data_IF_752466735212
#
_entry.id   IF_752466735212
#
_cell.length_a   1.000
_cell.length_b   1.000
_cell.length_c   1.000
_cell.angle_alpha   90.00
_cell.angle_beta   90.00
_cell.angle_gamma   90.00
#
_symmetry.space_group_name_H-M   'P 1'
#
loop_
_entity.id
_entity.type
_entity.pdbx_description
1 polymer ?
#
# COMPACT_ATOMS: atom_id res chain seq x y z
N UNK A 1 7.98 84.83 4.46
CA UNK A 1 7.28 85.18 3.33
C UNK A 1 7.24 83.84 2.86
N UNK A 2 6.32 82.90 3.01
CA UNK A 2 5.69 81.97 2.47
C UNK A 2 6.71 80.70 1.60
N UNK A 3 6.25 79.48 2.26
CA UNK A 3 5.32 78.41 1.68
C UNK A 3 5.80 77.69 0.47
N UNK A 4 6.03 76.62 1.06
CA UNK A 4 6.23 75.73 -0.26
C UNK A 4 5.76 73.93 1.11
N UNK A 5 4.18 73.79 1.10
CA UNK A 5 3.00 72.87 1.46
C UNK A 5 3.34 71.72 0.28
N UNK A 6 3.67 70.61 0.77
CA UNK A 6 3.65 69.36 0.59
C UNK A 6 2.37 68.90 1.04
N UNK A 7 1.43 68.54 0.06
CA UNK A 7 0.13 68.23 0.25
C UNK A 7 0.43 66.71 -0.04
N UNK A 8 0.40 66.04 1.16
CA UNK A 8 0.03 64.11 1.05
C UNK A 8 -1.52 64.01 0.69
N UNK A 9 -2.07 63.58 -0.86
CA UNK A 9 -3.25 62.54 -0.39
C UNK A 9 -2.79 61.30 -0.29
N UNK A 10 -3.74 61.52 1.13
CA UNK A 10 -4.17 59.80 1.52
C UNK A 10 -5.51 59.56 0.71
N UNK A 11 -5.42 57.65 -0.39
CA UNK A 11 -6.42 57.47 -0.05
C UNK A 11 -6.11 56.11 0.25
N UNK A 12 -7.32 55.78 1.73
CA UNK A 12 -7.95 55.00 2.71
C UNK A 12 -8.72 53.79 1.40
N UNK A 13 -8.04 52.89 1.98
CA UNK A 13 -8.67 51.47 1.45
C UNK A 13 -9.43 50.77 2.20
N UNK A 14 -10.48 51.21 2.47
CA UNK A 14 -11.60 50.63 2.89
C UNK A 14 -11.90 49.12 3.03
N UNK A 15 -12.27 48.65 3.95
CA UNK A 15 -12.28 47.26 4.39
C UNK A 15 -13.79 46.80 3.85
N UNK A 16 -13.85 45.90 2.74
CA UNK A 16 -15.44 45.55 2.65
C UNK A 16 -15.87 43.84 2.71
N UNK A 17 -16.25 43.18 3.43
CA UNK A 17 -16.18 41.89 3.57
C UNK A 17 -17.73 41.64 3.01
N UNK A 18 -17.44 40.41 2.38
CA UNK A 18 -18.44 39.58 1.53
C UNK A 18 -18.08 39.00 0.42
N UNK A 19 -18.56 37.48 -0.08
CA UNK A 19 -19.08 36.09 0.74
C UNK A 19 -18.37 35.50 -0.10
N UNK A 20 -18.56 34.37 0.80
CA UNK A 20 -17.82 32.76 0.14
C UNK A 20 -18.94 32.50 -1.41
N UNK A 21 -18.54 32.24 -2.34
CA UNK A 21 -19.12 30.90 -3.28
C UNK A 21 -17.67 30.04 -3.67
N UNK A 22 -18.23 29.16 -2.94
CA UNK A 22 -18.43 27.68 -3.32
C UNK A 22 -17.24 27.36 -4.48
N UNK A 23 -16.03 27.03 -4.69
CA UNK A 23 -15.37 25.89 -5.11
C UNK A 23 -15.64 25.23 -4.82
N UNK A 24 -16.54 24.12 -5.19
CA UNK A 24 -16.91 22.95 -5.35
C UNK A 24 -15.88 22.36 -6.18
N UNK A 25 -15.19 21.87 -5.06
CA UNK A 25 -14.25 20.44 -5.43
C UNK A 25 -14.78 19.53 -5.89
N UNK A 26 -14.72 19.46 -7.18
CA UNK A 26 -16.17 18.36 -8.26
C UNK A 26 -15.20 16.96 -7.65
N UNK A 27 -16.41 16.30 -6.84
CA UNK A 27 -16.04 15.26 -6.36
C UNK A 27 -15.57 14.13 -7.43
N UNK A 28 -14.19 13.69 -8.05
CA UNK A 28 -14.45 12.40 -8.77
C UNK A 28 -14.33 11.31 -8.05
N UNK A 29 -15.55 10.70 -8.45
CA UNK A 29 -15.94 9.52 -7.93
C UNK A 29 -14.64 8.77 -8.06
N UNK A 30 -13.93 8.08 -8.27
CA UNK A 30 -12.95 7.05 -8.74
C UNK A 30 -14.05 5.79 -8.93
N UNK A 31 -13.71 5.56 -10.15
CA UNK A 31 -14.43 4.30 -10.72
C UNK A 31 -13.82 2.87 -10.14
N UNK A 32 -14.24 1.98 -9.44
CA UNK A 32 -13.06 0.76 -8.80
C UNK A 32 -14.71 -0.08 -9.62
N UNK A 33 -13.44 -1.05 -10.05
CA UNK A 33 -14.06 -1.91 -10.84
C UNK A 33 -13.16 -3.73 -10.28
N UNK A 34 -14.14 -4.58 -10.09
CA UNK A 34 -13.47 -5.86 -10.08
C UNK A 34 -13.84 -6.77 -10.53
N UNK A 35 -12.36 -7.69 -10.82
CA UNK A 35 -12.49 -8.80 -11.81
C UNK A 35 -12.20 -9.90 -11.21
N UNK A 36 -12.33 -11.16 -11.40
CA UNK A 36 -11.46 -12.57 -11.29
C UNK A 36 -10.54 -12.85 -12.06
N UNK A 37 -9.29 -13.49 -11.32
CA UNK A 37 -8.64 -13.91 -12.62
C UNK A 37 -9.20 -14.99 -13.36
N UNK A 38 -8.38 -14.80 -14.87
CA UNK A 38 -8.95 -14.99 -16.11
C UNK A 38 -10.22 -14.77 -16.67
N UNK A 39 -10.96 -14.14 -16.03
CA UNK A 39 -12.40 -13.56 -16.11
C UNK A 39 -12.42 -12.09 -17.30
N UNK A 40 -13.47 -11.77 -17.69
CA UNK A 40 -13.76 -11.01 -18.54
C UNK A 40 -13.79 -9.80 -17.75
N UNK A 41 -13.75 -8.30 -18.12
CA UNK A 41 -14.30 -7.16 -17.40
C UNK A 41 -14.49 -6.31 -18.12
N UNK A 42 -15.73 -5.37 -17.81
CA UNK A 42 -15.86 -3.76 -18.68
C UNK A 42 -15.63 -2.97 -17.57
N UNK A 43 -14.36 -1.77 -18.53
CA UNK A 43 -13.99 -1.01 -17.83
C UNK A 43 -15.00 0.66 -17.99
N UNK A 44 -15.74 1.35 -17.43
CA UNK A 44 -16.94 2.27 -17.80
C UNK A 44 -16.44 3.01 -18.46
N UNK A 45 -16.36 3.36 -19.61
CA UNK A 45 -16.63 5.25 -19.94
C UNK A 45 -17.98 5.82 -20.90
N UNK A 46 -18.28 6.61 -20.56
CA UNK A 46 -19.78 7.20 -20.91
C UNK A 46 -19.22 8.27 -21.43
N UNK A 47 -19.90 8.99 -22.51
CA UNK A 47 -19.77 10.20 -23.30
C UNK A 47 -21.13 10.97 -22.63
N UNK A 48 -20.47 12.11 -21.76
CA UNK A 48 -21.62 12.99 -21.52
C UNK A 48 -21.56 14.42 -22.58
N UNK A 49 -22.10 14.54 -23.62
CA UNK A 49 -22.82 15.79 -24.35
C UNK A 49 -23.49 16.58 -23.82
N UNK A 50 -22.87 17.51 -23.14
CA UNK A 50 -23.46 18.69 -22.71
C UNK A 50 -24.00 19.78 -23.87
N UNK A 51 -24.02 20.04 -25.13
CA UNK A 51 -24.84 20.74 -26.35
C UNK A 51 -24.40 20.55 -27.64
N UNK A 52 -25.56 19.76 -28.26
CA UNK A 52 -25.75 19.91 -29.51
C UNK A 52 -24.91 19.61 -31.11
N UNK A 53 -25.40 18.63 -32.19
CA UNK A 53 -25.32 18.22 -33.15
C UNK A 53 -24.57 16.51 -33.19
N UNK A 54 -25.16 15.59 -33.12
CA UNK A 54 -24.83 14.32 -33.41
C UNK A 54 -24.04 13.75 -34.87
N UNK A 55 -23.19 13.70 -34.50
CA UNK A 55 -21.84 13.21 -35.51
C UNK A 55 -21.91 12.07 -35.50
N UNK A 56 -22.87 10.92 -34.80
CA UNK A 56 -22.11 9.93 -34.29
C UNK A 56 -20.90 9.73 -34.13
N UNK A 57 -19.97 8.31 -33.83
CA UNK A 57 -18.55 7.93 -33.75
C UNK A 57 -17.96 8.34 -34.83
N UNK A 58 -18.46 8.95 -35.97
CA UNK A 58 -17.52 9.55 -36.83
C UNK A 58 -16.70 10.70 -36.45
N UNK A 59 -15.46 10.45 -36.42
CA UNK A 59 -14.70 11.51 -36.32
C UNK A 59 -14.14 11.78 -34.51
N UNK A 60 -15.01 10.97 -33.71
CA UNK A 60 -14.29 10.76 -32.80
C UNK A 60 -12.76 9.93 -32.34
N UNK A 61 -11.85 9.95 -31.60
CA UNK A 61 -11.14 9.30 -31.71
C UNK A 61 -11.17 8.69 -29.78
N UNK A 62 -10.83 7.76 -29.72
CA UNK A 62 -10.89 6.85 -28.40
C UNK A 62 -9.88 6.63 -27.83
N UNK A 63 -8.73 6.94 -26.83
CA UNK A 63 -7.68 6.09 -26.31
C UNK A 63 -8.08 5.95 -24.78
N UNK A 64 -7.26 4.24 -24.53
CA UNK A 64 -7.91 3.24 -23.73
C UNK A 64 -5.89 3.88 -23.19
N UNK A 65 -5.27 4.14 -21.86
CA UNK A 65 -3.88 3.66 -21.53
C UNK A 65 -3.99 3.60 -19.95
N UNK A 66 -2.86 2.69 -19.97
CA UNK A 66 -2.40 1.68 -18.55
C UNK A 66 -1.40 3.02 -17.95
N UNK A 67 -2.03 3.56 -16.38
CA UNK A 67 -1.07 4.01 -15.65
C UNK A 67 -0.51 3.40 -14.74
N UNK A 68 0.73 3.07 -14.42
CA UNK A 68 1.16 2.83 -12.49
C UNK A 68 0.67 3.40 -11.93
N UNK A 69 0.65 2.49 -10.80
CA UNK A 69 -0.47 3.53 -9.39
C UNK A 69 0.79 4.60 -8.72
N UNK A 70 2.10 4.83 -9.49
CA UNK A 70 2.64 5.44 -9.02
C UNK A 70 2.98 7.23 -10.01
N UNK A 71 2.18 6.55 -11.16
CA UNK A 71 1.72 7.57 -12.47
C UNK A 71 3.04 7.72 -13.17
N UNK A 72 4.19 7.03 -13.06
CA UNK A 72 5.68 7.15 -14.09
C UNK A 72 5.58 6.49 -14.99
N UNK A 73 4.60 5.36 -15.30
CA UNK A 73 4.75 4.46 -16.71
C UNK A 73 3.30 4.27 -17.46
N UNK A 74 3.05 4.96 -18.62
CA UNK A 74 1.88 5.10 -18.98
C UNK A 74 2.23 3.86 -20.42
N UNK A 75 1.39 3.16 -20.25
CA UNK A 75 1.81 1.84 -21.02
C UNK A 75 -0.12 2.28 -22.32
N UNK A 76 0.32 1.92 -23.39
CA UNK A 76 -0.88 2.14 -24.42
C UNK A 76 -1.48 1.22 -24.33
N UNK A 77 -2.78 1.58 -24.10
CA UNK A 77 -3.69 0.08 -24.02
C UNK A 77 -4.40 -0.39 -25.84
N UNK A 78 -5.52 0.74 -25.77
CA UNK A 78 -6.47 0.85 -27.16
C UNK A 78 -6.38 1.64 -27.79
N UNK A 79 -6.33 2.29 -29.18
CA UNK A 79 -6.92 3.53 -29.67
C UNK A 79 -7.95 3.25 -30.83
N UNK A 80 -8.80 3.69 -30.66
CA UNK A 80 -10.13 3.82 -31.76
C UNK A 80 -9.95 5.17 -32.72
N UNK A 81 -10.51 4.91 -33.87
CA UNK A 81 -11.21 6.25 -34.76
C UNK A 81 -11.94 6.01 -35.39
N UNK A 82 -12.99 6.31 -35.51
CA UNK A 82 -14.28 6.64 -35.98
C UNK A 82 -14.99 5.58 -35.72
N UNK A 83 -14.86 4.58 -34.96
CA UNK A 83 -15.82 3.47 -34.76
C UNK A 83 -15.17 2.58 -36.04
N UNK A 84 -14.25 2.37 -36.88
CA UNK A 84 -13.49 2.10 -37.80
C UNK A 84 -12.62 1.03 -38.05
N UNK A 85 -11.56 1.79 -36.93
CA UNK A 85 -9.93 1.30 -36.93
C UNK A 85 -9.51 1.11 -35.72
N UNK A 86 -9.42 -0.33 -35.02
CA UNK A 86 -9.13 -0.16 -33.32
C UNK A 86 -7.64 -0.82 -33.36
N UNK A 87 -7.00 -0.33 -32.67
CA UNK A 87 -5.80 -1.03 -32.44
C UNK A 87 -5.23 -1.16 -31.08
N UNK A 88 -4.93 -2.54 -30.47
CA UNK A 88 -4.53 -2.57 -29.35
C UNK A 88 -2.56 -2.64 -29.34
N UNK A 89 -2.51 -2.39 -28.04
CA UNK A 89 -1.06 -2.33 -28.01
C UNK A 89 -0.20 -3.47 -27.07
N UNK A 90 0.73 -3.67 -26.80
CA UNK A 90 1.74 -4.73 -25.70
C UNK A 90 0.83 -5.76 -25.57
N UNK A 91 0.79 -6.22 -24.02
CA UNK A 91 0.68 -7.14 -23.46
C UNK A 91 -0.96 -6.90 -23.63
N UNK A 92 -1.99 -6.54 -24.18
CA UNK A 92 -3.59 -6.18 -24.09
C UNK A 92 -3.67 -6.42 -25.68
N UNK A 93 -2.67 -6.82 -26.57
CA UNK A 93 -3.31 -7.23 -27.74
C UNK A 93 -3.90 -8.58 -28.28
N UNK A 94 -5.29 -8.18 -28.29
CA UNK A 94 -6.13 -9.89 -28.93
C UNK A 94 -6.78 -10.14 -27.72
N UNK A 95 -6.68 -8.87 -26.18
CA UNK A 95 -7.26 -9.09 -25.04
C UNK A 95 -8.29 -7.74 -24.66
N UNK A 96 -8.33 -6.80 -25.21
CA UNK A 96 -8.84 -5.53 -25.48
C UNK A 96 -9.92 -5.62 -26.81
N UNK A 97 -11.15 -4.73 -26.36
CA UNK A 97 -12.15 -3.64 -27.43
C UNK A 97 -12.85 -3.08 -26.96
N UNK A 98 -13.74 -2.20 -28.04
CA UNK A 98 -14.85 -1.34 -27.37
C UNK A 98 -15.96 -2.03 -27.33
N UNK A 99 -16.81 -1.84 -26.50
CA UNK A 99 -18.17 -2.61 -26.05
C UNK A 99 -19.08 -2.06 -27.10
N UNK A 100 -19.51 -1.12 -27.64
CA UNK A 100 -20.17 0.21 -28.18
C UNK A 100 -21.74 -0.51 -28.07
N UNK A 101 -21.96 -0.33 -27.00
CA UNK A 101 -23.49 -0.69 -26.88
C UNK A 101 -24.65 0.76 -27.67
N UNK A 102 -23.66 1.62 -27.39
CA UNK A 102 -24.53 2.90 -28.04
C UNK A 102 -22.96 4.14 -28.71
N UNK A 103 -23.71 5.25 -29.18
CA UNK A 103 -22.97 5.93 -29.64
C UNK A 103 -22.11 6.57 -29.18
N UNK A 104 -22.48 6.47 -27.85
CA UNK A 104 -21.85 7.50 -26.32
C UNK A 104 -21.04 6.24 -25.50
N UNK A 105 -20.71 5.06 -25.93
CA UNK A 105 -20.17 4.42 -25.19
C UNK A 105 -18.52 4.11 -25.52
N UNK A 106 -17.30 4.36 -24.69
CA UNK A 106 -16.41 4.23 -24.81
C UNK A 106 -15.83 2.98 -23.99
N UNK A 107 -16.70 2.50 -23.37
CA UNK A 107 -16.33 1.36 -22.26
C UNK A 107 -15.53 -0.12 -23.29
N UNK A 108 -14.41 -0.16 -22.51
CA UNK A 108 -13.11 -1.05 -22.65
C UNK A 108 -13.49 -2.27 -21.83
N UNK A 109 -14.10 -3.65 -22.77
CA UNK A 109 -13.82 -4.95 -22.73
C UNK A 109 -12.17 -6.10 -22.62
N UNK A 110 -12.12 -5.96 -21.08
CA UNK A 110 -10.76 -6.76 -21.26
C UNK A 110 -10.78 -8.23 -20.92
N UNK A 111 -10.61 -8.96 -21.90
CA UNK A 111 -10.71 -10.73 -21.51
C UNK A 111 -9.36 -11.21 -20.83
N UNK A 112 -9.35 -11.84 -20.31
CA UNK A 112 -8.31 -13.35 -19.65
C UNK A 112 -7.69 -12.34 -18.81
N UNK A 113 -8.36 -11.54 -17.86
CA UNK A 113 -7.79 -10.38 -16.71
C UNK A 113 -6.91 -11.48 -15.95
N UNK A 114 -5.66 -10.54 -15.98
CA UNK A 114 -4.02 -11.39 -14.94
C UNK A 114 -3.54 -10.02 -13.90
N UNK A 115 -3.30 -10.74 -13.24
CA UNK A 115 -2.78 -10.02 -11.99
C UNK A 115 -2.05 -8.76 -12.55
N UNK A 116 -1.16 -8.98 -13.80
CA UNK A 116 -0.13 -7.71 -14.14
C UNK A 116 -1.65 -6.87 -14.59
N UNK A 117 -2.58 -7.08 -15.28
CA UNK A 117 -3.32 -6.14 -15.62
C UNK A 117 -3.79 -5.00 -14.89
N UNK A 118 -3.73 -5.02 -13.11
CA UNK A 118 -4.17 -4.13 -11.91
C UNK A 118 -3.56 -3.60 -12.41
N UNK A 119 -4.34 -2.34 -12.31
CA UNK A 119 -3.84 -0.34 -12.52
C UNK A 119 -4.92 0.47 -12.74
N UNK A 120 -4.14 1.85 -13.02
CA UNK A 120 -5.24 2.82 -13.43
C UNK A 120 -5.41 2.97 -15.14
N UNK A 121 -7.00 2.92 -15.16
CA UNK A 121 -7.00 2.78 -16.77
C UNK A 121 -7.51 4.54 -16.74
N UNK A 122 -7.23 5.15 -17.55
CA UNK A 122 -7.85 6.37 -18.47
C UNK A 122 -8.06 6.17 -20.08
N UNK A 123 -8.88 6.92 -20.02
CA UNK A 123 -10.08 6.81 -21.30
C UNK A 123 -9.99 8.08 -21.52
N UNK A 124 -9.65 8.44 -22.52
CA UNK A 124 -9.65 9.67 -23.27
C UNK A 124 -10.25 9.91 -24.46
N UNK A 125 -11.51 10.45 -24.49
CA UNK A 125 -12.41 10.90 -25.77
C UNK A 125 -12.06 12.04 -26.23
N UNK A 126 -12.16 12.74 -27.44
CA UNK A 126 -11.04 13.27 -28.40
C UNK A 126 -12.47 13.57 -29.86
N UNK A 127 -13.23 14.74 -29.40
CA UNK A 127 -14.37 14.77 -30.22
C UNK A 127 -14.62 15.97 -31.34
N UNK A 128 -13.42 16.44 -30.68
CA UNK A 128 -12.95 17.72 -31.66
C UNK A 128 -13.60 19.32 -30.77
N UNK A 129 -14.50 18.74 -29.70
CA UNK A 129 -15.10 20.01 -28.86
C UNK A 129 -14.50 19.85 -27.58
N UNK A 130 -14.47 18.93 -26.63
CA UNK A 130 -14.11 18.64 -25.24
C UNK A 130 -13.50 17.41 -25.25
N UNK A 131 -12.43 17.37 -24.48
CA UNK A 131 -11.89 16.05 -23.98
C UNK A 131 -12.39 15.38 -22.61
N UNK A 132 -13.06 14.39 -23.30
CA UNK A 132 -13.67 13.41 -22.04
C UNK A 132 -12.73 12.70 -21.14
N UNK A 133 -12.15 12.86 -20.19
CA UNK A 133 -11.34 12.03 -19.15
C UNK A 133 -11.75 11.36 -18.04
N UNK A 134 -12.07 9.57 -18.11
CA UNK A 134 -12.62 8.89 -17.52
C UNK A 134 -11.51 8.54 -16.69
N UNK A 135 -11.39 8.16 -15.67
CA UNK A 135 -10.55 7.31 -14.52
C UNK A 135 -11.54 5.84 -14.12
N UNK A 136 -10.34 4.78 -14.29
CA UNK A 136 -10.87 3.47 -13.50
C UNK A 136 -9.85 2.79 -13.36
N UNK A 137 -10.45 2.27 -12.24
CA UNK A 137 -9.20 1.25 -11.50
C UNK A 137 -9.82 0.19 -11.14
N UNK A 138 -8.74 -0.93 -11.89
CA UNK A 138 -9.52 -2.08 -12.28
C UNK A 138 -8.63 -2.91 -10.85
N UNK A 139 -8.91 -3.73 -10.13
CA UNK A 139 -8.55 -4.76 -9.02
C UNK A 139 -9.04 -6.38 -9.33
N UNK A 140 -8.41 -6.90 -8.95
CA UNK A 140 -8.80 -8.34 -9.64
C UNK A 140 -8.61 -9.65 -8.46
N UNK A 141 -10.06 -9.84 -7.82
CA UNK A 141 -10.01 -10.72 -6.91
C UNK A 141 -9.34 -12.18 -6.93
N UNK A 142 -9.08 -12.71 -5.93
CA UNK A 142 -8.14 -13.57 -5.75
C UNK A 142 -6.29 -13.16 -6.12
N UNK A 143 -6.32 -11.97 -6.86
CA UNK A 143 -4.85 -11.11 -6.44
C UNK A 143 -4.50 -10.97 -4.79
N UNK A 144 -3.79 -11.61 -4.32
CA UNK A 144 -3.32 -11.50 -2.88
C UNK A 144 -3.40 -9.95 -3.13
N UNK A 145 -4.64 -9.05 -2.91
CA UNK A 145 -4.49 -7.38 -3.10
C UNK A 145 -3.97 -6.81 -2.06
N UNK A 146 -3.24 -5.57 -2.11
CA UNK A 146 -2.47 -5.27 -0.88
C UNK A 146 -3.48 -5.18 0.82
N UNK A 147 -4.99 -5.55 0.75
CA UNK A 147 -5.53 -5.27 1.56
C UNK A 147 -5.88 -6.59 2.16
N UNK A 148 -4.79 -7.67 1.69
CA UNK A 148 -5.22 -8.93 2.29
C UNK A 148 -3.79 -9.32 2.99
N UNK A 149 -2.73 -8.36 3.51
CA UNK A 149 -1.70 -8.44 3.84
C UNK A 149 -1.07 -7.08 4.63
N UNK A 150 -0.22 -7.39 5.30
CA UNK A 150 0.41 -6.45 6.25
C UNK A 150 2.20 -6.36 6.10
N UNK A 151 2.44 -5.13 5.84
CA UNK A 151 4.16 -5.00 5.97
C UNK A 151 4.38 -4.63 7.23
N UNK A 152 5.13 -5.56 7.50
CA UNK A 152 6.36 -5.21 8.81
C UNK A 152 7.59 -5.27 8.58
N UNK A 153 8.22 -3.98 9.76
CA UNK A 153 9.90 -4.05 9.60
C UNK A 153 10.26 -5.43 10.26
N UNK A 154 11.24 -5.81 10.26
CA UNK A 154 12.00 -7.09 10.46
C UNK A 154 14.13 -6.95 10.86
N UNK A 155 14.67 -6.98 11.59
CA UNK A 155 15.91 -7.11 12.00
C UNK A 155 15.97 -8.49 12.92
N UNK A 156 17.10 -9.08 12.14
CA UNK A 156 17.66 -10.44 13.49
C UNK A 156 18.17 -9.89 14.96
N UNK A 157 18.31 -11.73 15.06
CA UNK A 157 19.10 -11.04 16.91
C UNK A 157 20.27 -10.25 16.87
N UNK A 158 21.12 -10.29 15.77
CA UNK A 158 22.39 -9.49 15.68
C UNK A 158 22.32 -7.90 15.48
N UNK A 159 20.70 -7.31 15.61
CA UNK A 159 20.94 -6.06 15.86
C UNK A 159 20.44 -5.75 14.20
N UNK A 160 20.41 -4.30 14.62
CA UNK A 160 19.97 -3.55 13.23
C UNK A 160 20.91 -3.50 11.92
N UNK A 161 20.40 -3.49 10.80
CA UNK A 161 21.63 -3.39 9.86
C UNK A 161 22.57 -4.45 9.42
N UNK A 162 21.91 -5.81 9.44
CA UNK A 162 22.91 -6.44 9.82
C UNK A 162 22.37 -7.94 8.38
N UNK A 163 21.41 -7.58 7.71
CA UNK A 163 21.02 -8.43 6.38
C UNK A 163 21.43 -7.58 5.05
N UNK A 164 22.29 -8.77 4.46
CA UNK A 164 22.38 -8.38 3.07
C UNK A 164 21.16 -8.86 2.24
N UNK A 165 20.57 -8.31 1.42
CA UNK A 165 19.96 -8.78 0.39
C UNK A 165 19.39 -10.04 0.30
N UNK A 166 19.97 -11.44 0.38
CA UNK A 166 19.72 -12.79 0.30
C UNK A 166 19.63 -13.34 1.57
N UNK A 167 20.36 -12.31 2.58
CA UNK A 167 20.08 -12.56 3.78
C UNK A 167 18.11 -12.23 4.62
N UNK A 168 18.24 -11.06 3.80
CA UNK A 168 16.73 -10.40 3.82
C UNK A 168 15.56 -10.99 3.39
N UNK A 169 15.97 -11.37 2.15
CA UNK A 169 14.93 -12.90 1.68
C UNK A 169 14.93 -13.94 2.56
N UNK A 170 15.98 -14.65 2.92
CA UNK A 170 15.89 -15.78 4.20
C UNK A 170 15.36 -15.19 4.96
N UNK A 171 15.40 -14.00 5.63
CA UNK A 171 14.83 -14.23 7.14
C UNK A 171 12.98 -13.81 6.59
N UNK A 172 12.57 -12.97 5.77
CA UNK A 172 11.25 -13.05 5.81
C UNK A 172 11.01 -14.26 5.22
N UNK A 173 11.21 -15.08 4.52
CA UNK A 173 10.80 -16.58 4.56
C UNK A 173 10.99 -17.43 5.50
N UNK A 174 11.69 -17.27 6.63
CA UNK A 174 11.63 -17.89 7.95
C UNK A 174 10.61 -17.33 8.44
N UNK A 175 9.94 -16.28 8.65
CA UNK A 175 8.68 -15.49 9.43
C UNK A 175 7.61 -15.67 8.66
N UNK A 176 7.55 -17.08 7.59
CA UNK A 176 5.96 -17.24 6.45
C UNK A 176 5.84 -15.99 5.84
N UNK A 177 7.05 -15.05 5.21
CA UNK A 177 6.44 -13.97 4.64
C UNK A 177 7.46 -13.42 3.14
N UNK A 178 7.23 -13.14 2.81
CA UNK A 178 8.22 -12.54 1.54
C UNK A 178 8.54 -11.24 1.83
N UNK A 179 9.56 -10.80 0.93
CA UNK A 179 10.50 -9.15 0.83
C UNK A 179 9.41 -8.40 0.20
N UNK A 180 8.48 -7.35 0.80
CA UNK A 180 7.51 -6.54 0.43
C UNK A 180 8.01 -5.75 -1.01
N UNK A 181 6.98 -5.41 -2.02
CA UNK A 181 7.46 -4.55 -2.56
C UNK A 181 7.96 -3.21 -2.40
N UNK A 182 7.81 -2.23 -3.07
CA UNK A 182 7.56 -0.66 -3.27
C UNK A 182 6.07 -0.64 -3.20
N UNK A 183 4.93 -0.61 -3.72
CA UNK A 183 3.93 -0.75 -3.64
C UNK A 183 3.27 -1.20 -2.17
N UNK A 184 3.67 -2.02 -1.89
CA UNK A 184 3.29 -2.87 -0.57
C UNK A 184 3.51 -1.89 0.59
N UNK A 185 5.30 -1.03 0.32
CA UNK A 185 5.38 -0.45 1.69
C UNK A 185 4.88 0.71 1.55
N UNK A 186 4.34 1.36 0.07
CA UNK A 186 3.96 2.42 0.24
C UNK A 186 2.60 2.94 0.37
N UNK A 187 1.78 1.60 0.11
CA UNK A 187 0.44 1.39 0.88
C UNK A 187 0.41 1.08 2.47
N UNK A 188 1.73 0.63 3.27
CA UNK A 188 1.76 0.46 4.59
C UNK A 188 1.85 1.96 5.02
N UNK A 189 2.56 2.64 4.52
CA UNK A 189 2.91 3.87 5.12
C UNK A 189 1.85 4.86 4.79
N UNK A 190 0.62 4.46 4.03
CA UNK A 190 -0.35 5.56 3.92
C UNK A 190 -1.29 4.69 4.79
N UNK A 191 -1.48 3.97 5.05
CA UNK A 191 -1.74 3.47 6.87
C UNK A 191 -1.26 3.27 7.88
N UNK A 192 -0.53 4.18 7.82
CA UNK A 192 0.04 4.90 8.49
C UNK A 192 1.21 4.06 9.51
N UNK A 193 2.20 3.01 8.74
CA UNK A 193 3.47 2.47 8.92
C UNK A 193 4.25 3.93 9.07
N UNK A 194 4.90 3.72 10.07
CA UNK A 194 6.48 4.68 10.81
C UNK A 194 7.58 3.87 11.15
N UNK A 195 8.52 4.23 10.03
CA UNK A 195 9.78 3.12 10.55
C UNK A 195 10.81 4.05 10.44
N UNK A 196 11.64 3.96 11.31
CA UNK A 196 13.06 4.73 11.19
C UNK A 196 14.30 3.92 10.93
N UNK A 197 14.25 2.72 10.18
CA UNK A 197 15.18 2.42 9.96
C UNK A 197 15.09 1.97 8.38
N UNK A 198 16.13 1.82 7.80
CA UNK A 198 16.31 1.57 6.31
C UNK A 198 16.13 -0.14 6.36
N UNK A 199 15.25 -0.29 4.55
CA UNK A 199 15.02 -1.93 5.10
C UNK A 199 15.13 -2.05 3.25
N UNK A 200 15.29 -3.16 3.09
CA UNK A 200 15.20 -3.82 1.84
C UNK A 200 14.38 -3.70 1.00
N UNK A 201 13.51 -3.94 0.26
CA UNK A 201 12.28 -4.19 -0.60
C UNK A 201 12.81 -5.40 -2.04
N UNK A 202 12.32 -5.80 -2.53
CA UNK A 202 11.96 -6.69 -3.42
C UNK A 202 12.61 -6.53 -4.75
N UNK A 203 12.78 -5.40 -5.17
CA UNK A 203 13.35 -4.90 -6.39
C UNK A 203 14.76 -4.80 -6.08
N UNK A 204 15.58 -4.48 -4.51
CA UNK A 204 16.57 -4.29 -4.48
C UNK A 204 16.83 -2.72 -4.32
N UNK A 205 15.92 -2.10 -4.02
CA UNK A 205 16.00 -0.72 -2.98
C UNK A 205 16.06 -0.72 -1.77
N UNK A 206 16.66 0.15 -1.15
CA UNK A 206 16.61 0.37 0.17
C UNK A 206 15.59 1.58 0.32
N UNK A 207 14.43 1.59 1.00
CA UNK A 207 14.01 2.77 1.69
C UNK A 207 13.31 2.79 3.04
N UNK A 208 12.96 3.88 3.55
CA UNK A 208 12.11 3.59 5.30
C UNK A 208 10.53 4.49 4.84
N UNK A 209 9.58 4.42 5.71
CA UNK A 209 8.38 5.15 5.90
C UNK A 209 8.47 6.10 6.67
N UNK A 210 8.27 7.29 6.53
CA UNK A 210 8.27 8.44 7.86
C UNK A 210 6.40 8.81 7.37
N UNK A 211 5.19 8.82 8.68
CA UNK A 211 4.46 9.65 8.80
C UNK A 211 4.82 11.27 9.26
N UNK A 212 5.84 10.84 10.67
CA UNK A 212 5.88 12.12 11.56
C UNK A 212 7.34 12.31 11.24
N UNK A 213 7.89 13.36 10.72
CA UNK A 213 9.01 13.58 10.69
C UNK A 213 9.65 14.64 11.78
N UNK A 214 10.94 13.65 11.47
CA UNK A 214 11.50 14.00 13.16
C UNK A 214 13.25 14.19 12.77
N UNK A 215 14.16 14.78 13.33
CA UNK A 215 15.38 15.20 13.78
C UNK A 215 16.30 13.43 13.36
N UNK A 216 16.09 12.59 13.51
CA UNK A 216 16.88 11.29 13.43
C UNK A 216 16.34 10.46 12.35
N UNK A 217 15.53 10.95 11.45
CA UNK A 217 14.44 10.02 10.65
C UNK A 217 14.37 11.04 9.66
N UNK A 218 15.58 11.61 8.79
CA UNK A 218 15.62 12.39 7.43
C UNK A 218 15.60 13.65 7.61
N UNK A 219 15.45 14.55 9.16
CA UNK A 219 15.49 15.81 9.82
C UNK A 219 13.92 16.08 10.07
N UNK A 220 13.81 17.19 10.79
CA UNK A 220 12.36 17.61 11.46
C UNK A 220 11.74 18.43 10.43
N UNK A 221 12.11 19.30 9.46
CA UNK A 221 11.87 19.95 7.99
C UNK A 221 11.60 18.89 7.08
N UNK A 222 11.69 17.71 7.31
CA UNK A 222 11.21 17.04 6.12
C UNK A 222 9.98 16.60 5.89
N UNK A 223 9.39 16.40 4.80
CA UNK A 223 7.91 16.05 4.35
C UNK A 223 7.49 14.60 4.60
N UNK A 224 6.53 14.00 5.23
CA UNK A 224 5.91 12.40 4.80
C UNK A 224 6.11 11.96 4.04
N UNK A 225 6.77 10.83 3.71
CA UNK A 225 6.70 10.26 2.54
C UNK A 225 7.89 9.12 2.70
N UNK A 226 8.23 7.92 1.87
CA UNK A 226 9.35 7.34 2.08
C UNK A 226 10.61 7.59 1.66
N UNK A 227 11.66 7.50 2.97
CA UNK A 227 13.08 7.65 2.13
C UNK A 227 13.33 6.57 1.48
N UNK A 228 14.15 7.53 0.06
CA UNK A 228 14.93 6.33 -0.52
C UNK A 228 16.07 6.32 -0.62
N UNK A 229 16.75 5.01 -0.98
CA UNK A 229 18.40 5.12 -0.88
C UNK A 229 18.70 4.75 -2.17
N UNK A 230 17.51 4.22 -2.67
CA UNK A 230 17.86 3.75 -4.24
C UNK A 230 18.43 1.81 -3.77
N UNK A 231 18.63 1.83 -5.25
CA UNK A 231 19.57 0.44 -5.51
C UNK A 231 20.61 -0.12 -4.61
N UNK A 232 20.87 -0.44 -3.86
CA UNK A 232 22.30 -1.00 -3.49
C UNK A 232 22.83 -2.06 -3.59
N UNK A 233 23.85 -2.75 -3.40
CA UNK A 233 25.17 -4.07 -3.62
C UNK A 233 24.55 -5.05 -2.94
N UNK A 234 23.66 -5.81 -3.16
CA UNK A 234 22.91 -7.11 -2.77
C UNK A 234 23.51 -8.12 -1.54
N UNK A 235 25.28 -8.15 -1.92
CA UNK A 235 25.84 -8.88 -1.39
C UNK A 235 26.66 -8.12 -0.15
N UNK A 236 27.23 -7.09 -0.69
CA UNK A 236 28.12 -6.02 1.00
C UNK A 236 27.14 -5.12 1.72
N UNK A 237 25.90 -4.71 0.94
CA UNK A 237 25.23 -3.91 1.60
C UNK A 237 24.52 -4.28 3.06
N UNK A 238 24.49 -4.18 4.29
CA UNK A 238 23.83 -4.45 4.85
C UNK A 238 22.78 -3.23 5.83
N UNK A 239 21.31 -3.75 5.70
CA UNK A 239 20.60 -3.29 6.30
C UNK A 239 19.33 -4.01 7.24
N UNK A 240 17.84 -3.55 7.31
CA UNK A 240 16.95 -4.41 7.78
C UNK A 240 16.08 -4.95 6.53
N UNK A 241 15.04 -4.74 6.99
CA UNK A 241 14.40 -5.81 5.79
C UNK A 241 12.84 -5.72 6.20
N UNK A 242 12.15 -5.10 5.07
CA UNK A 242 10.69 -5.18 5.00
C UNK A 242 9.94 -6.13 4.37
N UNK A 243 9.19 -7.02 5.62
CA UNK A 243 8.68 -8.17 5.28
C UNK A 243 7.21 -8.02 4.73
N UNK A 244 6.44 -8.88 4.15
CA UNK A 244 5.11 -9.11 3.58
C UNK A 244 4.48 -10.42 4.03
N UNK A 245 3.61 -10.23 4.72
CA UNK A 245 2.73 -11.87 4.87
C UNK A 245 1.08 -11.39 4.44
N UNK A 246 0.52 -12.40 4.06
CA UNK A 246 -0.44 -12.44 3.60
C UNK A 246 -1.61 -12.49 4.52
N UNK A 247 -3.07 -12.53 4.35
CA UNK A 247 -3.81 -13.26 5.46
C UNK A 247 -3.53 -14.82 6.26
N UNK A 248 -3.88 -14.92 6.97
CA UNK A 248 -4.04 -16.08 7.98
C UNK A 248 -4.61 -16.89 7.60
N UNK A 249 -3.81 -18.36 7.18
CA UNK A 249 -4.45 -19.45 7.29
C UNK A 249 -4.66 -20.19 8.18
N UNK A 250 -4.90 -19.72 9.32
CA UNK A 250 -4.72 -20.89 10.24
C UNK A 250 -4.93 -20.31 12.18
N UNK A 251 -5.15 -20.49 13.47
CA UNK A 251 -5.38 -19.89 14.74
C UNK A 251 -3.93 -19.63 14.92
N UNK A 252 -3.80 -17.83 15.03
CA UNK A 252 -3.07 -17.30 15.65
C UNK A 252 -3.38 -17.05 17.34
N UNK A 253 -2.85 -17.40 18.26
CA UNK A 253 -3.56 -16.95 19.74
C UNK A 253 -2.02 -17.88 20.69
N UNK A 254 -2.60 -16.97 22.09
CA UNK A 254 -1.70 -16.96 23.54
C UNK A 254 -1.88 -18.11 23.39
N UNK A 255 -0.73 -18.93 24.15
CA UNK A 255 -0.86 -20.25 24.74
C UNK A 255 -1.21 -20.13 26.64
N UNK A 256 -2.75 -20.17 27.21
CA UNK A 256 -2.39 -20.58 28.39
C UNK A 256 -1.36 -21.62 29.18
N UNK A 257 -0.99 -20.61 30.09
CA UNK A 257 0.44 -21.63 31.07
C UNK A 257 0.35 -21.03 32.13
N UNK A 258 0.53 -22.38 33.59
CA UNK A 258 0.68 -21.71 34.89
C UNK A 258 1.80 -20.96 35.32
N UNK A 259 3.23 -21.30 34.45
CA UNK A 259 4.21 -20.58 34.65
C UNK A 259 4.72 -19.62 33.63
N UNK A 260 5.60 -19.14 33.44
CA UNK A 260 6.32 -18.50 33.10
C UNK A 260 7.51 -19.63 31.91
N UNK A 261 7.78 -19.46 31.10
CA UNK A 261 8.60 -20.82 30.13
C UNK A 261 9.98 -19.77 30.06
N UNK A 262 10.89 -20.59 29.42
CA UNK A 262 11.99 -20.98 28.71
C UNK A 262 11.77 -20.65 26.90
N UNK A 263 13.20 -19.99 25.84
CA UNK A 263 12.69 -20.78 24.86
C UNK A 263 11.90 -22.29 24.31
N UNK A 264 12.73 -23.14 24.73
CA UNK A 264 12.55 -24.41 24.67
C UNK A 264 11.55 -25.02 25.14
N UNK A 265 11.15 -24.55 26.42
CA UNK A 265 9.59 -25.38 27.16
C UNK A 265 8.51 -24.26 26.26
N UNK A 266 8.57 -23.02 25.79
CA UNK A 266 7.33 -22.63 24.92
C UNK A 266 6.87 -23.17 23.72
N UNK A 267 8.53 -23.75 22.74
CA UNK A 267 8.27 -24.22 21.59
C UNK A 267 7.66 -26.03 22.15
N UNK A 268 8.07 -26.92 23.09
CA UNK A 268 7.50 -27.78 23.52
C UNK A 268 5.85 -27.79 23.64
N UNK A 269 5.64 -26.80 24.51
CA UNK A 269 4.39 -26.11 25.13
C UNK A 269 3.65 -25.90 23.70
N UNK A 270 3.57 -25.18 22.85
CA UNK A 270 3.00 -25.58 21.64
C UNK A 270 2.88 -26.88 20.26
N UNK A 271 3.98 -27.63 20.39
CA UNK A 271 3.78 -28.88 20.35
C UNK A 271 2.65 -29.95 21.01
N UNK A 272 3.09 -29.79 22.15
CA UNK A 272 2.10 -30.43 23.19
C UNK A 272 0.48 -29.74 23.08
N UNK A 273 0.28 -28.97 22.55
CA UNK A 273 -1.45 -28.10 21.89
C UNK A 273 -1.30 -28.92 21.12
N UNK A 274 -0.28 -29.78 20.00
CA UNK A 274 -1.23 -29.66 18.33
C UNK A 274 -0.75 -28.47 17.04
N UNK A 275 0.11 -27.66 17.69
CA UNK A 275 0.33 -26.05 17.10
C UNK A 275 1.59 -25.96 16.87
N UNK A 276 2.15 -25.08 15.87
CA UNK A 276 3.64 -24.60 16.45
C UNK A 276 4.12 -23.78 17.29
N UNK A 277 5.57 -22.99 17.34
CA UNK A 277 5.51 -21.83 17.67
C UNK A 277 5.23 -20.51 16.72
N UNK A 278 4.50 -19.78 17.10
CA UNK A 278 4.33 -18.74 15.94
C UNK A 278 5.70 -17.60 15.30
N UNK A 279 5.45 -17.54 14.35
CA UNK A 279 6.56 -17.06 13.48
C UNK A 279 5.80 -15.42 13.62
N UNK A 280 6.99 -14.51 13.39
CA UNK A 280 6.50 -12.62 13.30
C UNK A 280 5.82 -12.34 12.35
N UNK A 281 5.17 -13.10 11.35
CA UNK A 281 4.78 -12.49 10.36
C UNK A 281 3.30 -13.47 10.58
N UNK A 282 2.95 -13.82 11.05
CA UNK A 282 1.76 -14.43 11.67
C UNK A 282 1.51 -13.48 12.79
N UNK A 283 2.12 -12.96 13.25
CA UNK A 283 1.74 -11.95 14.75
C UNK A 283 1.39 -10.79 14.15
N UNK A 284 2.06 -10.24 13.15
CA UNK A 284 1.67 -9.14 12.44
C UNK A 284 0.76 -9.24 11.66
N UNK A 285 0.50 -10.45 11.09
CA UNK A 285 -0.99 -10.38 10.47
C UNK A 285 -2.20 -10.56 10.77
N UNK A 286 -2.17 -11.44 12.28
CA UNK A 286 -3.34 -11.12 13.58
C UNK A 286 -3.64 -9.99 13.87
N UNK A 287 -2.47 -9.06 13.96
CA UNK A 287 -2.44 -8.07 14.92
C UNK A 287 -3.28 -6.88 14.06
N UNK A 288 -2.69 -6.67 12.51
CA UNK A 288 -3.36 -6.04 11.27
C UNK A 288 -4.71 -6.27 10.67
N UNK A 289 -4.61 -7.66 10.67
CA UNK A 289 -5.69 -8.13 9.69
C UNK A 289 -7.02 -8.51 10.55
N UNK A 290 -6.95 -9.36 11.53
CA UNK A 290 -7.69 -9.94 12.74
C UNK A 290 -8.03 -8.76 13.62
N UNK A 291 -7.27 -7.73 13.65
CA UNK A 291 -7.29 -6.82 15.13
C UNK A 291 -6.74 -7.71 16.71
N UNK A 292 -6.17 -8.50 16.63
CA UNK A 292 -5.81 -9.28 17.59
C UNK A 292 -4.92 -8.14 18.80
N UNK A 293 -5.15 -8.46 20.11
CA UNK A 293 -4.28 -7.60 21.08
C UNK A 293 -4.38 -7.97 22.00
N UNK A 294 -3.28 -8.08 22.61
CA UNK A 294 -2.34 -9.12 23.88
C UNK A 294 -1.66 -7.97 24.50
N UNK A 295 -1.80 -7.90 25.60
CA UNK A 295 -0.35 -7.18 26.44
C UNK A 295 0.05 -8.01 27.28
N UNK A 296 0.72 -9.70 26.70
CA UNK A 296 1.63 -10.22 27.56
C UNK A 296 3.00 -10.31 26.73
N UNK A 297 3.83 -10.39 26.87
CA UNK A 297 5.39 -10.60 26.43
C UNK A 297 5.45 -12.51 26.15
N UNK A 298 5.43 -12.44 24.64
CA UNK A 298 5.40 -14.20 24.85
C UNK A 298 6.87 -14.40 23.30
N UNK A 299 7.18 -15.46 23.83
CA UNK A 299 8.55 -15.68 22.43
C UNK A 299 7.65 -16.15 21.41
N UNK A 300 8.42 -16.20 20.27
CA UNK A 300 8.20 -15.99 18.72
C UNK A 300 8.98 -16.91 18.46
N UNK A 301 8.58 -17.31 16.83
CA UNK A 301 9.86 -18.99 16.45
C UNK A 301 11.09 -17.90 16.06
N UNK A 302 11.56 -16.93 15.87
CA UNK A 302 12.86 -16.26 15.43
C UNK A 302 13.21 -16.13 17.02
N UNK A 303 12.97 -16.85 18.17
CA UNK A 303 13.53 -16.46 19.72
C UNK A 303 13.82 -14.90 20.09
N UNK A 304 12.73 -14.06 19.49
CA UNK A 304 12.06 -12.65 20.10
C UNK A 304 11.30 -12.54 21.08
N UNK A 305 11.19 -12.22 21.57
CA UNK A 305 10.02 -11.55 21.97
C UNK A 305 9.26 -10.23 22.21
N UNK A 306 7.95 -10.74 22.09
CA UNK A 306 7.23 -9.60 21.18
C UNK A 306 5.51 -9.77 21.81
N UNK A 307 4.65 -8.34 21.72
CA UNK A 307 2.91 -8.63 22.06
C UNK A 307 2.66 -7.28 21.18
N UNK A 308 1.68 -8.28 20.81
CA UNK A 308 0.59 -7.20 20.01
C UNK A 308 -0.04 -6.37 20.68
N UNK A 309 -0.43 -4.87 20.44
CA UNK A 309 -1.25 -4.29 20.50
C UNK A 309 -2.02 -3.43 19.54
N UNK A 310 -3.64 -3.70 19.22
CA UNK A 310 -4.41 -3.13 18.53
C UNK A 310 -5.21 -1.89 18.54
N UNK A 311 -5.28 -1.95 21.04
CA UNK A 311 -6.22 -1.22 21.51
C UNK A 311 -4.97 -0.18 22.06
N UNK A 312 -4.78 0.99 22.08
CA UNK A 312 -3.64 1.89 23.12
C UNK A 312 -3.97 1.70 24.17
N UNK A 313 -3.58 1.39 25.39
CA UNK A 313 -3.69 1.49 26.75
C UNK A 313 -2.19 1.89 27.80
N UNK A 314 -2.66 2.60 28.60
CA UNK A 314 -1.39 3.00 29.53
C UNK A 314 -0.31 2.50 30.05
N UNK A 315 -0.94 0.64 30.37
CA UNK A 315 0.07 -0.13 30.74
C UNK A 315 0.74 -0.98 29.75
N UNK A 316 0.25 -0.67 28.41
CA UNK A 316 0.93 -1.56 26.84
C UNK A 316 1.05 -0.87 25.84
N UNK A 317 0.81 -0.21 25.55
CA UNK A 317 1.09 0.74 24.15
C UNK A 317 -0.20 2.05 24.32
N UNK A 318 0.67 3.53 25.80
CA UNK A 318 -0.05 4.46 25.76
C UNK A 318 -0.73 5.34 24.44
N UNK A 319 0.28 5.02 23.45
CA UNK A 319 -0.77 6.56 22.35
C UNK A 319 -0.75 5.30 21.51
N UNK A 320 -0.79 4.34 20.84
CA UNK A 320 0.05 3.81 19.44
C UNK A 320 -0.62 2.05 19.46
N UNK A 321 -1.31 1.76 18.64
CA UNK A 321 -1.57 0.13 17.63
C UNK A 321 0.20 -0.22 17.07
N UNK A 322 0.68 -1.41 17.65
CA UNK A 322 1.62 -1.48 17.16
C UNK A 322 2.28 -3.30 17.87
N UNK A 323 2.88 -4.02 17.20
CA UNK A 323 3.77 -4.68 17.67
C UNK A 323 4.56 -4.62 18.25
N UNK A 324 4.93 -4.69 19.75
CA UNK A 324 6.02 -4.26 20.57
C UNK A 324 6.91 -5.22 20.54
N UNK A 325 8.09 -4.87 19.71
CA UNK A 325 9.73 -5.33 20.22
C UNK A 325 10.21 -5.76 21.87
N UNK A 326 10.16 -6.60 22.51
CA UNK A 326 10.96 -6.68 23.76
C UNK A 326 12.68 -6.64 23.73
N UNK A 327 12.78 -7.81 22.87
CA UNK A 327 14.16 -7.78 22.04
C UNK A 327 14.30 -9.20 22.16
N UNK A 328 15.44 -9.78 22.00
CA UNK A 328 16.16 -11.61 22.07
C UNK A 328 16.87 -11.39 23.35
N UNK A 329 16.04 -11.53 24.45
CA UNK A 329 16.84 -12.38 25.17
C UNK A 329 17.42 -13.32 25.47
N UNK A 330 17.74 -13.75 26.21
CA UNK A 330 18.74 -14.93 26.77
C UNK A 330 17.18 -16.08 26.82
N UNK A 331 17.54 -17.16 26.15
CA UNK A 331 16.78 -18.39 25.90
C UNK A 331 16.38 -19.39 27.18
N UNK A 332 17.34 -19.02 27.92
CA UNK A 332 17.03 -19.93 29.56
C UNK A 332 16.54 -18.84 30.33
N UNK A 333 16.26 -17.92 30.55
CA UNK A 333 15.11 -16.87 31.25
C UNK A 333 13.58 -17.37 31.02
N UNK A 334 13.27 -17.69 32.39
CA UNK A 334 11.54 -18.16 32.68
C UNK A 334 10.86 -17.11 32.47
N UNK A 335 10.52 -16.10 31.90
CA UNK A 335 10.16 -14.81 32.20
C UNK A 335 8.77 -14.46 31.59
N UNK A 336 8.92 -15.30 30.09
CA UNK A 336 7.75 -14.62 29.40
C UNK A 336 6.82 -16.28 28.75
N UNK A 337 5.45 -15.87 28.10
CA UNK A 337 4.76 -16.90 27.64
C UNK A 337 5.18 -17.36 26.19
N UNK A 338 4.12 -17.43 25.70
CA UNK A 338 4.12 -18.19 24.00
C UNK A 338 3.16 -17.90 23.41
N UNK A 339 3.39 -17.08 22.03
CA UNK A 339 2.41 -17.32 21.40
C UNK A 339 2.33 -18.86 19.96
N UNK A 340 1.30 -19.39 19.92
CA UNK A 340 1.59 -20.29 19.20
C UNK A 340 0.50 -20.11 17.78
N UNK A 341 1.06 -21.00 16.76
CA UNK A 341 -0.06 -21.01 15.55
C UNK A 341 -0.43 -22.51 15.35
N UNK A 342 -1.80 -22.62 15.20
CA UNK A 342 -2.40 -24.05 14.45
C UNK A 342 -2.98 -23.84 12.86
N UNK A 343 -2.08 -24.13 12.01
CA UNK A 343 -2.51 -23.99 10.60
C UNK A 343 -3.74 -24.54 10.48
N UNK A 344 -4.45 -24.30 9.18
CA UNK A 344 -5.83 -25.38 8.53
C UNK A 344 -5.68 -26.39 7.91
N UNK A 345 -6.01 -27.05 8.98
CA UNK A 345 -5.75 -28.62 7.84
C UNK A 345 -6.65 -29.18 6.83
#
# INVERSE_FOLDING_TARGET
>A
MSTLLSLVLSLTLASSVYSDTNGAASQSSENRVFASHGSNVTLPCRIHREYGVNFGRLGMKIKWTKMSMDESVEEDVLESMGGLHENSYGSFQGRVHLLEEDDDDASLILTDVSQDDVGKFICEVIDGFDDNIHVVILEVQGSVGYSDGVVFPYSPRLGRYNLNFHDAEQACLGQDATVASFDQLYEAWRGGLDWCNAGWLSDGTVQYPITNPRGPCGGANSVAGLRNYGQRDKSSSRFDVFCFSGALRGEFYWLVQPNRLTFAEAVLACQDDGAEIAKVGQMYAAWKLNGYDRCDSGWLADGSVRYPISRPRKNCSPTEAAVRLVGFPDKKQKLYGVYCFKGQQ
#
